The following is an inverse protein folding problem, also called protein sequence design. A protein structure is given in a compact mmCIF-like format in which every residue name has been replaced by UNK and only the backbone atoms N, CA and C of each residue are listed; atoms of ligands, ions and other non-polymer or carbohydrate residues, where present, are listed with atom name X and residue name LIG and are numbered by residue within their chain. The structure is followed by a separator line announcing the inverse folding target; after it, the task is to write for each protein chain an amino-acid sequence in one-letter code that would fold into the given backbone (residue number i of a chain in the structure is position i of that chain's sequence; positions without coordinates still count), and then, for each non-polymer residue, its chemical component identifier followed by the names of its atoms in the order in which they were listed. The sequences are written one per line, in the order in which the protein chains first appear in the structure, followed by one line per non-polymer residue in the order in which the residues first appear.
data_IF_100206875572
#
_entry.id   IF_100206875572
#
_cell.length_a   1.000
_cell.length_b   1.000
_cell.length_c   1.000
_cell.angle_alpha   90.00
_cell.angle_beta   90.00
_cell.angle_gamma   90.00
#
_symmetry.space_group_name_H-M   'P 1'
#
loop_
_entity.id
_entity.type
_entity.pdbx_description
1 polymer ?
#
# COMPACT_ATOMS: atom_id res chain seq x y z
N UNK A 1 -24.75 -0.27 14.30
CA UNK A 1 -24.22 -1.23 15.37
C UNK A 1 -25.21 -1.44 16.69
N UNK A 2 -25.09 -2.49 17.53
CA UNK A 2 -25.71 -2.35 18.98
C UNK A 2 -24.89 -1.54 19.69
N UNK A 3 -25.44 -0.95 20.56
CA UNK A 3 -24.63 0.47 21.18
C UNK A 3 -23.32 -0.44 22.02
N UNK A 4 -24.03 -1.58 22.95
CA UNK A 4 -22.82 -2.00 23.13
C UNK A 4 -21.80 -2.49 22.76
N UNK A 5 -21.53 -2.93 21.74
CA UNK A 5 -20.86 -3.65 20.95
C UNK A 5 -19.38 -2.42 20.09
N UNK A 6 -19.63 -1.22 20.46
CA UNK A 6 -19.26 0.03 20.17
C UNK A 6 -18.36 0.45 21.36
N UNK A 7 -18.77 0.48 22.75
CA UNK A 7 -17.83 0.44 23.66
C UNK A 7 -17.11 -0.28 24.30
N UNK A 8 -17.17 -2.21 23.74
CA UNK A 8 -16.32 -2.34 24.02
C UNK A 8 -15.04 -2.47 23.19
N UNK A 9 -14.97 -2.23 21.67
CA UNK A 9 -14.09 -2.16 20.58
C UNK A 9 -13.34 -0.76 21.32
N UNK A 10 -14.17 0.27 21.17
CA UNK A 10 -12.95 1.80 22.09
C UNK A 10 -12.53 1.35 23.10
N UNK A 11 -12.79 0.27 23.99
CA UNK A 11 -12.17 -0.72 25.20
C UNK A 11 -10.87 -0.98 24.55
N UNK A 12 -10.86 -2.12 23.62
CA UNK A 12 -10.13 -2.78 22.95
C UNK A 12 -8.58 -1.84 22.48
N UNK A 13 -9.23 -1.26 21.61
CA UNK A 13 -8.32 0.32 21.15
C UNK A 13 -7.47 1.03 21.92
N UNK A 14 -8.64 1.45 23.14
CA UNK A 14 -7.47 2.01 23.73
C UNK A 14 -6.40 1.39 25.03
N UNK A 15 -7.34 0.32 25.27
CA UNK A 15 -5.69 -0.97 25.68
C UNK A 15 -4.51 -1.09 24.52
N UNK A 16 -5.11 -1.57 23.84
CA UNK A 16 -4.05 -1.49 22.83
C UNK A 16 -2.64 -0.21 22.74
N UNK A 17 -3.39 1.11 22.72
CA UNK A 17 -3.10 2.18 22.65
C UNK A 17 -2.07 2.12 24.30
N UNK A 18 -2.19 1.96 25.06
CA UNK A 18 -1.83 2.15 26.56
C UNK A 18 -0.49 1.23 26.36
N UNK A 19 -1.14 -0.37 25.84
CA UNK A 19 -0.16 -1.12 25.76
C UNK A 19 1.00 -1.37 25.34
N UNK A 20 0.92 -0.22 23.95
CA UNK A 20 1.54 -0.50 22.71
C UNK A 20 2.23 0.67 22.87
N UNK A 21 2.52 1.81 23.79
CA UNK A 21 2.59 2.95 23.90
C UNK A 21 4.35 2.79 22.78
N UNK A 22 3.87 4.10 21.63
CA UNK A 22 5.28 4.29 21.00
C UNK A 22 5.39 6.02 21.79
N UNK A 23 6.84 6.39 21.58
CA UNK A 23 7.60 7.85 21.65
C UNK A 23 7.16 8.88 20.52
N UNK A 24 6.34 7.95 19.24
CA UNK A 24 6.59 8.86 17.87
C UNK A 24 4.89 9.04 17.75
N UNK A 25 4.15 9.19 18.51
CA UNK A 25 2.54 9.36 18.05
C UNK A 25 2.31 10.30 18.33
N UNK A 26 2.48 11.53 18.01
CA UNK A 26 2.68 12.78 17.88
C UNK A 26 1.25 13.43 16.97
N UNK A 27 -0.01 14.37 17.27
CA UNK A 27 -1.21 13.77 16.98
C UNK A 27 -1.35 15.42 16.20
N UNK A 28 -0.80 16.61 16.51
CA UNK A 28 -0.70 17.63 15.56
C UNK A 28 0.45 18.89 15.99
N UNK A 29 0.71 19.69 15.15
CA UNK A 29 1.75 20.86 14.97
C UNK A 29 2.21 21.07 16.77
N UNK A 30 1.28 21.41 17.61
CA UNK A 30 1.80 21.69 18.60
C UNK A 30 2.02 20.77 20.00
N UNK A 31 2.53 19.35 18.97
CA UNK A 31 3.03 18.26 20.00
C UNK A 31 4.17 17.79 19.87
N UNK A 32 4.56 18.78 18.74
CA UNK A 32 6.55 18.80 17.90
C UNK A 32 6.73 20.59 17.69
N UNK A 33 6.10 21.25 18.84
CA UNK A 33 7.01 22.64 19.22
C UNK A 33 6.36 23.67 17.82
N UNK A 34 5.08 23.05 16.86
CA UNK A 34 5.25 23.79 15.52
C UNK A 34 6.02 24.26 14.70
N UNK A 35 6.84 23.16 14.79
CA UNK A 35 7.89 23.01 13.58
C UNK A 35 7.51 22.90 12.70
N UNK A 36 6.28 21.60 11.91
CA UNK A 36 5.81 22.14 10.76
C UNK A 36 4.20 21.21 10.74
N UNK A 37 3.74 21.97 9.62
CA UNK A 37 1.87 22.05 9.82
C UNK A 37 1.77 19.77 9.60
N UNK A 38 0.97 19.74 10.94
CA UNK A 38 0.52 18.55 11.14
C UNK A 38 -0.60 18.23 11.91
N UNK A 39 -2.01 17.72 11.43
CA UNK A 39 -3.01 17.71 12.06
C UNK A 39 -3.37 16.28 12.76
N UNK A 40 -4.47 16.03 13.24
CA UNK A 40 -5.19 14.46 13.91
C UNK A 40 -5.34 13.63 12.17
N UNK A 41 -5.47 14.53 11.34
CA UNK A 41 -6.15 13.15 10.11
C UNK A 41 -4.97 12.99 8.99
N UNK A 42 -3.82 13.45 9.48
CA UNK A 42 -2.80 13.26 8.72
C UNK A 42 -1.12 12.88 9.18
N UNK A 43 -1.48 13.01 10.81
CA UNK A 43 -0.14 12.35 11.61
C UNK A 43 0.26 11.22 11.14
N UNK A 44 -0.84 9.99 10.80
CA UNK A 44 -0.16 8.74 10.52
C UNK A 44 0.53 8.71 9.30
N UNK A 45 -0.05 9.85 8.30
CA UNK A 45 0.77 9.36 7.06
C UNK A 45 2.28 10.06 7.16
N UNK A 46 2.50 11.46 7.91
CA UNK A 46 3.42 12.27 8.45
C UNK A 46 4.41 11.44 9.14
N UNK A 47 4.62 10.84 9.43
CA UNK A 47 5.18 10.23 10.69
C UNK A 47 5.47 8.90 10.57
N UNK A 48 6.49 8.19 9.90
CA UNK A 48 6.96 7.15 9.29
C UNK A 48 6.81 5.92 9.68
N UNK A 49 6.78 6.03 11.70
CA UNK A 49 6.35 4.69 11.78
C UNK A 49 5.59 4.29 12.10
N UNK A 50 4.39 5.22 11.61
CA UNK A 50 3.00 4.50 11.61
C UNK A 50 2.68 3.96 10.33
N UNK A 51 3.50 4.13 9.04
CA UNK A 51 3.35 3.28 8.30
C UNK A 51 3.75 1.40 7.93
N UNK A 52 2.43 0.33 7.74
CA UNK A 52 2.33 -0.88 7.51
C UNK A 52 3.68 -1.15 6.49
N UNK A 53 4.93 -0.47 6.76
CA UNK A 53 5.83 -1.82 5.89
C UNK A 53 7.32 -1.15 6.44
N UNK A 54 8.26 -1.89 5.69
CA UNK A 54 9.58 -2.24 6.08
C UNK A 54 10.13 -0.66 6.96
N UNK A 55 9.95 -0.03 5.76
CA UNK A 55 10.69 1.83 6.40
C UNK A 55 9.75 1.92 7.54
N UNK A 56 8.84 1.71 7.49
CA UNK A 56 7.93 2.00 8.82
C UNK A 56 8.36 1.38 10.32
N UNK A 57 8.59 -0.18 9.86
CA UNK A 57 9.18 -0.94 11.02
C UNK A 57 10.65 -0.11 11.31
N UNK A 58 11.22 0.28 10.23
CA UNK A 58 12.88 0.72 10.36
C UNK A 58 12.82 1.89 11.17
N UNK A 59 11.97 2.85 11.16
CA UNK A 59 11.94 4.36 11.55
C UNK A 59 11.06 4.10 13.12
N UNK A 60 10.53 3.35 13.63
CA UNK A 60 9.33 3.25 14.50
C UNK A 60 10.28 1.95 15.28
N UNK A 61 11.51 1.23 15.20
CA UNK A 61 12.46 0.65 15.89
C UNK A 61 13.81 1.47 16.53
N UNK A 62 14.03 2.82 15.09
CA UNK A 62 15.00 3.27 15.55
C UNK A 62 14.45 4.52 16.18
N UNK A 63 13.38 5.09 16.11
CA UNK A 63 12.94 6.75 16.71
C UNK A 63 12.73 5.78 18.55
N UNK A 64 12.34 4.57 18.59
CA UNK A 64 11.86 4.26 20.03
C UNK A 64 13.51 4.12 20.64
N UNK A 65 14.31 3.42 19.63
CA UNK A 65 15.64 3.55 20.22
C UNK A 65 15.91 4.77 20.77
N UNK A 66 16.33 5.66 20.29
CA UNK A 66 16.59 6.97 20.15
C UNK A 66 15.85 8.32 21.07
N UNK A 67 14.65 7.65 20.99
CA UNK A 67 13.90 8.92 21.99
C UNK A 67 13.80 9.92 21.04
N UNK A 68 13.70 9.71 19.34
CA UNK A 68 13.36 10.44 18.56
C UNK A 68 12.09 9.83 17.80
N UNK A 69 11.47 10.87 16.88
CA UNK A 69 10.19 10.41 16.04
C UNK A 69 10.69 11.69 14.56
N UNK A 70 10.66 11.07 13.66
CA UNK A 70 10.86 11.10 12.11
C UNK A 70 9.28 11.29 11.01
N UNK A 71 9.43 12.35 10.86
CA UNK A 71 8.37 12.88 10.10
C UNK A 71 8.89 13.22 8.76
N UNK A 72 7.70 13.36 7.62
CA UNK A 72 7.60 14.01 6.44
C UNK A 72 6.80 15.46 6.26
N UNK A 73 7.57 16.14 5.51
CA UNK A 73 7.24 17.38 5.30
C UNK A 73 7.81 17.97 4.21
N UNK A 74 7.14 18.45 2.57
CA UNK A 74 7.44 19.08 2.00
C UNK A 74 9.25 18.27 1.38
N UNK A 75 8.79 17.13 1.36
CA UNK A 75 9.61 16.15 0.29
C UNK A 75 11.24 16.41 1.12
N UNK A 76 10.77 16.83 2.89
CA UNK A 76 12.03 16.42 3.41
C UNK A 76 11.67 15.50 4.96
N UNK A 77 12.50 14.84 5.13
CA UNK A 77 12.57 14.16 6.79
C UNK A 77 13.04 14.95 7.38
N UNK A 78 11.94 15.20 8.68
CA UNK A 78 12.06 15.80 9.95
C UNK A 78 12.20 15.18 11.09
N UNK A 79 13.39 15.00 12.09
CA UNK A 79 13.18 14.43 12.80
C UNK A 79 13.50 15.19 14.18
N UNK A 80 12.75 15.28 15.00
CA UNK A 80 12.37 16.04 16.47
C UNK A 80 12.69 14.64 17.55
N UNK A 81 13.08 15.70 18.53
CA UNK A 81 13.80 14.53 19.67
C UNK A 81 12.53 14.99 20.70
N UNK A 82 11.52 13.85 21.29
CA UNK A 82 10.92 13.58 21.55
C UNK A 82 10.85 13.71 23.60
N UNK A 83 11.78 13.88 24.10
CA UNK A 83 12.02 14.30 25.21
C UNK A 83 11.96 15.96 25.42
N UNK A 84 12.47 16.56 24.36
CA UNK A 84 12.05 18.30 24.59
C UNK A 84 10.55 18.31 24.63
N UNK A 85 9.88 17.31 23.93
CA UNK A 85 8.24 18.40 23.54
C UNK A 85 7.61 16.98 24.50
N UNK A 86 7.87 16.39 25.71
CA UNK A 86 7.35 15.38 26.30
C UNK A 86 6.52 16.46 27.36
N UNK A 87 5.20 16.47 27.54
CA UNK A 87 4.72 17.18 28.41
C UNK A 87 4.25 16.92 29.79
N UNK A 88 5.01 15.14 30.22
CA UNK A 88 5.51 14.71 31.04
C UNK A 88 6.78 14.69 31.76
N UNK A 89 7.49 15.38 31.07
CA UNK A 89 9.35 15.31 31.07
C UNK A 89 9.79 13.75 31.47
N UNK A 90 9.22 12.57 31.36
CA UNK A 90 9.76 11.52 31.19
C UNK A 90 9.83 11.22 29.55
N UNK A 91 11.33 10.98 29.37
CA UNK A 91 11.82 10.18 27.95
C UNK A 91 10.87 8.87 28.23
N UNK A 92 10.59 8.54 26.94
CA UNK A 92 9.88 6.94 26.54
C UNK A 92 11.00 5.86 26.92
N UNK A 93 10.58 5.08 27.65
CA UNK A 93 11.67 3.37 27.58
C UNK A 93 11.66 2.74 27.18
N UNK A 94 11.88 1.78 26.51
CA UNK A 94 12.07 0.76 25.61
C UNK A 94 12.78 -0.58 26.12
N UNK A 95 11.53 -1.27 26.41
CA UNK A 95 11.43 -2.29 27.50
C UNK A 95 12.68 -3.39 26.79
N UNK A 96 13.64 -4.00 27.59
CA UNK A 96 14.46 -5.32 27.20
C UNK A 96 15.97 -4.79 27.95
N UNK A 97 16.39 -5.99 28.33
CA UNK A 97 17.98 -5.96 29.22
C UNK A 97 18.59 -6.49 27.97
N UNK A 98 18.63 -6.80 26.77
CA UNK A 98 19.73 -6.91 26.46
C UNK A 98 19.16 -5.89 24.31
N UNK A 99 19.96 -5.50 23.47
CA UNK A 99 19.45 -4.96 22.21
C UNK A 99 18.63 -6.15 21.54
N UNK A 100 19.17 -7.43 21.34
CA UNK A 100 17.79 -8.20 21.26
C UNK A 100 16.33 -8.09 21.31
N UNK A 101 16.32 -8.20 22.64
CA UNK A 101 15.06 -7.91 23.24
C UNK A 101 14.60 -6.79 23.16
N UNK A 102 14.98 -5.94 23.06
CA UNK A 102 14.66 -4.65 22.69
C UNK A 102 14.25 -3.95 20.79
N UNK A 103 15.01 -4.49 20.47
CA UNK A 103 14.23 -4.99 18.89
C UNK A 103 12.90 -5.49 19.10
N UNK A 104 12.98 -6.98 19.75
CA UNK A 104 11.73 -7.53 19.16
C UNK A 104 10.99 -7.01 20.47
N UNK A 105 11.09 -6.08 21.10
CA UNK A 105 9.84 -5.33 22.33
C UNK A 105 9.41 -4.07 21.58
N UNK A 106 10.58 -3.39 20.40
CA UNK A 106 9.87 -2.71 19.36
C UNK A 106 9.60 -2.73 18.68
N UNK A 107 9.25 -3.93 17.79
CA UNK A 107 8.73 -4.71 16.59
C UNK A 107 7.42 -4.81 17.45
N UNK A 108 7.43 -5.13 18.54
CA UNK A 108 5.80 -5.53 19.28
C UNK A 108 4.87 -4.59 19.37
N UNK A 109 5.57 -3.52 20.03
CA UNK A 109 5.16 -2.36 20.34
C UNK A 109 4.76 -1.79 19.22
N UNK A 110 5.70 -1.53 18.09
CA UNK A 110 4.92 -1.46 16.59
C UNK A 110 3.73 -2.07 16.35
N UNK A 111 3.57 -3.51 15.98
CA UNK A 111 2.69 -4.05 15.20
C UNK A 111 1.51 -3.60 16.27
N UNK A 112 1.53 -3.88 17.79
CA UNK A 112 0.32 -3.33 18.37
C UNK A 112 -0.31 -1.96 18.42
N UNK A 113 0.76 -1.17 18.44
CA UNK A 113 0.11 0.55 17.62
C UNK A 113 -0.30 0.56 16.93
N UNK A 114 0.09 0.20 15.54
CA UNK A 114 -0.26 -0.22 14.05
C UNK A 114 -1.89 -0.83 13.98
N UNK A 115 -2.06 -1.85 15.11
CA UNK A 115 -3.45 -2.46 15.58
C UNK A 115 -4.58 -1.49 15.78
N UNK A 116 -3.95 -0.43 16.98
CA UNK A 116 -5.08 0.15 17.43
C UNK A 116 -5.38 1.16 16.13
N UNK A 117 -4.30 1.94 15.37
CA UNK A 117 -4.29 2.95 14.15
C UNK A 117 -5.38 2.74 12.81
N UNK A 118 -4.96 0.91 12.71
CA UNK A 118 -5.98 0.58 11.60
C UNK A 118 -7.15 0.24 12.27
N UNK A 119 -7.51 0.09 13.06
CA UNK A 119 -9.06 -0.06 13.58
C UNK A 119 -9.52 1.52 13.60
N UNK A 120 -8.66 2.65 14.19
CA UNK A 120 -9.17 3.59 13.94
C UNK A 120 -9.18 4.43 15.39
N UNK A 121 -9.33 5.41 15.84
CA UNK A 121 -9.01 6.36 17.60
C UNK A 121 -10.34 6.08 18.22
N UNK A 122 -10.15 5.43 19.18
CA UNK A 122 -11.40 5.21 20.41
C UNK A 122 -12.24 6.93 20.42
N UNK A 123 -11.57 8.20 20.27
CA UNK A 123 -12.18 9.28 20.21
C UNK A 123 -13.26 10.02 18.83
N UNK A 124 -12.59 9.52 17.89
CA UNK A 124 -13.30 9.61 16.57
C UNK A 124 -14.13 8.90 16.42
N UNK A 125 -14.56 7.77 17.25
CA UNK A 125 -16.15 6.86 16.74
C UNK A 125 -16.87 7.19 17.61
N UNK A 126 -16.78 8.25 18.58
CA UNK A 126 -17.87 8.70 19.24
C UNK A 126 -18.96 9.48 19.13
N UNK A 127 -17.78 10.28 17.68
CA UNK A 127 -18.61 11.80 16.62
C UNK A 127 -18.52 11.63 15.42
N UNK A 128 -19.26 10.53 14.51
CA UNK A 128 -19.68 10.40 13.23
C UNK A 128 -17.76 10.36 12.41
N UNK A 129 -17.18 9.88 13.12
CA UNK A 129 -15.90 10.11 12.29
C UNK A 129 -15.08 8.67 12.05
N UNK A 130 -14.63 7.86 10.80
CA UNK A 130 -13.61 7.25 10.55
C UNK A 130 -12.26 7.53 11.29
N UNK A 131 -11.94 7.23 12.24
CA UNK A 131 -10.57 7.69 12.89
C UNK A 131 -9.44 7.68 11.42
N UNK A 132 -8.32 8.46 11.29
CA UNK A 132 -7.54 8.33 9.79
C UNK A 132 -6.97 7.13 9.27
N UNK A 133 -7.29 6.22 10.51
CA UNK A 133 -6.23 4.63 9.83
C UNK A 133 -5.08 4.78 9.77
N UNK A 134 -4.33 4.15 8.89
CA UNK A 134 -2.52 3.75 8.55
C UNK A 134 -2.84 4.07 7.28
N UNK A 135 -1.60 4.10 6.84
CA UNK A 135 -1.47 4.52 5.38
C UNK A 135 -1.51 3.13 4.62
N UNK A 136 -1.52 3.05 3.39
CA UNK A 136 -1.09 1.92 2.73
C UNK A 136 0.60 1.55 2.40
N UNK A 137 0.72 0.31 2.88
CA UNK A 137 1.97 -0.25 2.86
C UNK A 137 2.85 1.12 1.62
N UNK A 138 4.13 1.70 2.28
CA UNK A 138 4.77 2.63 1.27
C UNK A 138 4.09 3.64 0.49
N UNK A 139 2.95 3.76 1.07
CA UNK A 139 2.22 5.37 0.32
C UNK A 139 2.86 6.64 1.41
N UNK A 140 3.07 6.66 2.78
CA UNK A 140 4.35 7.49 2.67
C UNK A 140 5.21 8.20 1.96
N UNK A 141 5.68 7.41 1.15
CA UNK A 141 6.69 7.59 0.50
C UNK A 141 6.66 8.91 -0.50
N UNK A 142 5.02 8.40 -0.83
CA UNK A 142 4.32 9.57 -1.78
C UNK A 142 5.01 11.02 -1.38
N UNK A 143 5.20 11.33 -0.46
CA UNK A 143 5.63 12.67 0.50
C UNK A 143 6.58 13.38 -0.04
N UNK A 144 7.83 12.41 -0.85
CA UNK A 144 9.15 12.58 -1.27
C UNK A 144 8.70 13.39 -2.83
N UNK A 145 7.48 13.46 -3.62
CA UNK A 145 7.08 13.52 -4.75
C UNK A 145 6.99 14.64 -5.01
N UNK A 146 7.83 15.62 -5.19
CA UNK A 146 7.44 17.04 -4.68
C UNK A 146 7.25 17.86 -6.15
N UNK A 147 7.07 17.03 -7.29
CA UNK A 147 6.78 17.27 -8.50
C UNK A 147 5.14 17.50 -9.03
N UNK A 148 5.57 18.74 -10.04
CA UNK A 148 4.18 18.93 -11.05
C UNK A 148 3.23 20.01 -9.72
N UNK A 149 2.29 20.86 -10.92
CA UNK A 149 1.29 21.21 -10.77
C UNK A 149 0.07 21.09 -10.32
N UNK A 150 -0.93 20.76 -9.82
CA UNK A 150 -2.52 19.71 -10.18
C UNK A 150 -2.97 20.67 -9.59
N UNK A 151 -3.98 20.54 -10.34
CA UNK A 151 -5.75 21.16 -10.04
C UNK A 151 -5.63 22.31 -9.63
N UNK A 152 -6.42 23.27 -8.99
CA UNK A 152 -6.96 24.77 -8.72
C UNK A 152 -5.74 25.86 -7.91
N UNK A 153 -5.29 24.95 -6.81
CA UNK A 153 -4.50 25.58 -6.19
C UNK A 153 -2.84 25.11 -6.39
N UNK A 154 -2.57 24.71 -7.68
CA UNK A 154 -1.32 24.29 -7.83
C UNK A 154 -0.78 23.38 -7.12
N UNK A 155 -0.90 22.43 -6.31
CA UNK A 155 -0.59 21.77 -5.30
C UNK A 155 0.83 20.53 -6.05
N UNK A 156 1.87 20.46 -5.69
CA UNK A 156 2.89 19.45 -5.73
C UNK A 156 1.80 17.75 -5.31
N UNK A 157 2.28 16.70 -6.24
CA UNK A 157 1.62 15.13 -6.19
C UNK A 157 2.18 14.91 -4.67
N UNK A 158 2.90 15.17 -4.25
CA UNK A 158 3.14 14.77 -2.86
C UNK A 158 2.34 15.30 -1.78
N UNK A 159 1.85 16.87 -1.90
CA UNK A 159 0.53 17.51 -1.26
C UNK A 159 -0.79 16.73 -1.34
N UNK A 160 -1.15 16.16 -2.89
CA UNK A 160 -2.39 15.43 -3.13
C UNK A 160 -2.69 14.45 -2.42
N UNK A 161 -1.31 13.23 -2.60
CA UNK A 161 -1.53 12.17 -1.84
C UNK A 161 -1.76 12.42 -0.19
N UNK A 162 -1.17 13.21 0.19
CA UNK A 162 -1.63 13.30 1.52
C UNK A 162 -3.08 14.13 1.74
N UNK A 163 -3.67 14.69 1.04
CA UNK A 163 -4.86 15.11 1.02
C UNK A 163 -5.69 13.72 0.44
N UNK A 164 -5.78 13.04 -0.39
CA UNK A 164 -6.36 11.76 -0.93
C UNK A 164 -6.24 10.56 0.41
N UNK A 165 -4.91 10.68 1.30
CA UNK A 165 -4.97 10.14 2.28
C UNK A 165 -5.94 10.49 3.86
N UNK A 166 -6.48 11.61 3.44
CA UNK A 166 -6.95 12.55 4.14
C UNK A 166 -8.56 12.14 3.72
N UNK A 167 -9.00 12.06 3.08
CA UNK A 167 -9.96 11.38 2.05
C UNK A 167 -10.66 9.77 2.61
N UNK A 168 -9.86 9.30 3.04
CA UNK A 168 -9.93 8.25 3.58
C UNK A 168 -9.21 6.97 2.78
N UNK A 169 -8.48 7.12 1.94
CA UNK A 169 -7.73 6.55 1.17
C UNK A 169 -6.43 5.49 2.17
N UNK A 170 -7.12 4.94 2.99
CA UNK A 170 -6.18 4.06 4.47
C UNK A 170 -6.03 2.83 3.62
N UNK A 171 -5.07 2.12 4.76
CA UNK A 171 -4.77 0.81 4.73
C UNK A 171 -5.93 -0.12 4.62
N UNK A 172 -7.26 0.63 5.17
CA UNK A 172 -8.42 -0.52 4.91
C UNK A 172 -9.36 -0.21 3.51
N UNK A 173 -9.00 0.90 3.28
CA UNK A 173 -9.10 1.21 1.53
C UNK A 173 -8.31 -0.06 0.37
N UNK A 174 -7.33 0.41 1.04
CA UNK A 174 -6.35 -0.40 0.31
C UNK A 174 -6.33 -1.87 0.21
N UNK A 175 -6.82 -2.54 1.46
CA UNK A 175 -7.02 -4.15 1.69
C UNK A 175 -8.77 -3.77 0.34
N UNK A 176 -9.52 -3.26 0.15
CA UNK A 176 -10.45 -3.21 -0.82
C UNK A 176 -9.90 -3.41 -1.88
N UNK A 177 -9.23 -2.57 -2.40
CA UNK A 177 -8.58 -2.50 -3.73
C UNK A 177 -7.92 -3.84 -4.14
N UNK A 178 -7.47 -4.38 -3.09
CA UNK A 178 -6.57 -5.68 -3.46
C UNK A 178 -7.39 -6.43 -4.08
N UNK A 179 -9.15 -6.76 -3.22
CA UNK A 179 -10.48 -7.84 -3.91
C UNK A 179 -10.09 -7.99 -5.21
N UNK A 180 -10.05 -6.81 -6.01
CA UNK A 180 -10.29 -7.29 -7.28
C UNK A 180 -9.04 -7.62 -8.38
N UNK A 181 -7.85 -7.34 -8.08
CA UNK A 181 -6.55 -7.56 -8.23
C UNK A 181 -6.13 -9.26 -7.93
N UNK A 182 -6.80 -9.50 -6.61
CA UNK A 182 -6.89 -10.94 -6.31
C UNK A 182 -7.27 -11.72 -6.98
N UNK A 183 -9.08 -11.24 -7.36
CA UNK A 183 -9.74 -11.59 -8.57
C UNK A 183 -9.15 -12.19 -9.50
N UNK A 184 -8.93 -11.33 -10.23
CA UNK A 184 -7.97 -10.82 -11.42
C UNK A 184 -7.03 -11.84 -11.62
N UNK A 185 -5.95 -11.71 -10.42
CA UNK A 185 -4.91 -12.72 -10.68
C UNK A 185 -5.50 -14.56 -10.64
N UNK A 186 -6.13 -15.20 -9.85
CA UNK A 186 -6.65 -16.13 -9.71
C UNK A 186 -7.34 -16.78 -10.79
N UNK A 187 -8.05 -16.14 -11.05
CA UNK A 187 -9.25 -16.04 -12.51
C UNK A 187 -8.36 -16.33 -13.76
N UNK A 188 -7.33 -15.77 -13.86
CA UNK A 188 -6.28 -15.85 -14.75
C UNK A 188 -5.59 -16.95 -15.07
N UNK A 189 -4.79 -17.25 -14.02
CA UNK A 189 -4.51 -18.40 -13.53
C UNK A 189 -5.29 -19.82 -13.41
N UNK A 190 -6.42 -19.62 -13.52
CA UNK A 190 -7.28 -21.33 -13.30
C UNK A 190 -7.63 -20.91 -14.50
N UNK A 191 -7.18 -20.28 -15.59
CA UNK A 191 -8.09 -19.88 -16.89
C UNK A 191 -6.56 -20.98 -17.51
N UNK A 192 -5.69 -20.61 -17.53
CA UNK A 192 -4.39 -20.82 -17.98
C UNK A 192 -3.94 -22.28 -17.86
N UNK A 193 -5.17 -23.14 -16.22
CA UNK A 193 -4.44 -24.45 -15.77
C UNK A 193 -5.57 -25.21 -16.95
N UNK A 194 -6.93 -24.17 -16.86
CA UNK A 194 -7.97 -25.29 -17.55
C UNK A 194 -7.73 -25.11 -19.49
N UNK A 195 -6.62 -24.44 -19.50
CA UNK A 195 -6.57 -24.64 -21.37
C UNK A 195 -5.26 -25.59 -21.11
N UNK A 196 -4.32 -25.59 -20.35
CA UNK A 196 -3.27 -26.69 -20.78
C UNK A 196 -3.45 -27.80 -20.03
N UNK A 197 -4.36 -28.03 -19.09
CA UNK A 197 -5.39 -29.23 -19.31
C UNK A 197 -6.05 -29.91 -19.95
N UNK A 198 -7.02 -28.95 -20.88
CA UNK A 198 -8.10 -29.51 -21.47
C UNK A 198 -7.77 -28.81 -22.94
N UNK A 199 -7.27 -27.83 -23.38
CA UNK A 199 -6.71 -27.68 -25.00
C UNK A 199 -5.56 -28.43 -25.35
N UNK A 200 -4.48 -28.04 -24.38
CA UNK A 200 -3.27 -28.61 -24.53
C UNK A 200 -2.78 -30.30 -24.17
N UNK A 201 -3.79 -30.66 -23.64
CA UNK A 201 -4.23 -31.86 -23.16
C UNK A 201 -2.71 -32.42 -22.05
N UNK A 202 -2.31 -31.72 -21.54
CA UNK A 202 -0.82 -32.07 -20.62
C UNK A 202 -1.43 -32.44 -19.33
N UNK A 203 -0.17 -33.28 -18.89
CA UNK A 203 -0.18 -33.52 -17.63
C UNK A 203 0.12 -32.47 -16.62
N UNK A 204 -0.81 -32.81 -15.47
CA UNK A 204 -0.93 -32.01 -14.16
C UNK A 204 0.22 -31.66 -13.38
N UNK A 205 0.99 -32.35 -13.71
CA UNK A 205 2.54 -31.27 -13.20
C UNK A 205 2.83 -30.52 -14.05
N UNK A 206 2.75 -30.42 -15.42
CA UNK A 206 3.12 -29.12 -16.48
C UNK A 206 1.79 -28.05 -16.08
N UNK A 207 0.81 -28.10 -15.27
CA UNK A 207 -0.25 -27.51 -15.63
C UNK A 207 -0.40 -26.49 -13.79
N UNK A 208 0.85 -26.42 -13.32
CA UNK A 208 0.82 -25.50 -11.91
C UNK A 208 1.53 -24.18 -12.48
N UNK A 209 0.49 -23.28 -11.90
CA UNK A 209 0.98 -21.79 -12.58
C UNK A 209 2.57 -21.06 -12.24
N UNK A 210 3.04 -21.20 -12.84
CA UNK A 210 4.26 -20.32 -12.28
C UNK A 210 4.53 -19.13 -12.88
N UNK A 211 4.87 -18.09 -12.06
CA UNK A 211 5.46 -16.74 -12.79
C UNK A 211 6.67 -16.97 -13.69
N UNK A 212 7.55 -17.79 -13.70
CA UNK A 212 8.40 -18.06 -14.94
C UNK A 212 7.44 -18.53 -16.28
N UNK A 213 6.25 -18.86 -16.54
CA UNK A 213 5.86 -19.53 -17.76
C UNK A 213 5.53 -18.29 -18.44
N UNK A 214 6.02 -17.78 -19.70
CA UNK A 214 5.58 -16.23 -20.24
C UNK A 214 4.47 -16.36 -21.02
N UNK A 215 3.79 -17.21 -21.17
CA UNK A 215 2.51 -17.15 -21.66
C UNK A 215 1.32 -16.99 -20.29
N UNK A 216 1.40 -17.28 -19.36
CA UNK A 216 0.64 -16.95 -17.96
C UNK A 216 1.11 -15.52 -17.65
N UNK A 217 2.54 -15.08 -17.94
CA UNK A 217 2.85 -13.99 -17.04
C UNK A 217 2.57 -12.87 -18.24
N UNK A 218 2.25 -13.28 -19.82
CA UNK A 218 1.39 -12.38 -20.81
C UNK A 218 0.14 -12.19 -20.61
N UNK A 219 -0.70 -13.55 -19.99
CA UNK A 219 -1.96 -13.72 -19.85
C UNK A 219 -2.24 -12.42 -18.32
N UNK A 220 -1.56 -12.69 -17.64
CA UNK A 220 -1.78 -11.68 -16.27
C UNK A 220 -1.41 -10.15 -16.39
N UNK A 221 -0.75 -10.09 -17.57
CA UNK A 221 0.15 -8.46 -17.95
C UNK A 221 -1.60 -8.10 -18.68
N UNK A 222 -2.16 -8.99 -19.40
CA UNK A 222 -3.57 -8.19 -20.25
C UNK A 222 -4.26 -7.94 -19.52
N UNK A 223 -4.66 -8.63 -18.72
CA UNK A 223 -5.76 -8.94 -17.25
C UNK A 223 -5.64 -7.91 -16.40
N UNK A 224 -4.41 -7.62 -15.75
CA UNK A 224 -4.23 -6.30 -15.09
C UNK A 224 -4.25 -4.91 -15.65
N UNK A 225 -3.72 -5.05 -16.85
CA UNK A 225 -4.15 -4.26 -18.26
C UNK A 225 -5.66 -3.51 -18.52
N UNK A 226 -6.33 -4.59 -18.14
CA UNK A 226 -7.82 -4.30 -18.77
C UNK A 226 -8.54 -4.07 -17.57
N UNK A 227 -7.75 -4.31 -15.68
CA UNK A 227 -8.23 -3.35 -14.90
C UNK A 227 -7.78 -2.08 -14.85
N UNK A 228 -6.62 -1.84 -15.30
CA UNK A 228 -6.16 -0.48 -14.97
C UNK A 228 -7.11 0.34 -16.12
N UNK A 229 -7.05 -0.14 -17.12
CA UNK A 229 -8.20 0.79 -17.88
C UNK A 229 -9.27 1.09 -17.56
N UNK A 230 -9.80 -0.06 -17.30
CA UNK A 230 -11.31 -0.12 -16.64
C UNK A 230 -11.43 1.18 -15.46
N UNK A 231 -10.45 0.96 -14.66
CA UNK A 231 -10.10 1.80 -13.08
C UNK A 231 -9.82 3.21 -13.20
N UNK A 232 -8.84 3.55 -14.35
CA UNK A 232 -8.80 5.18 -15.23
C UNK A 232 -9.59 5.61 -15.62
N UNK A 233 -10.69 4.64 -16.68
CA UNK A 233 -11.85 5.07 -16.94
C UNK A 233 -13.05 5.46 -15.85
N UNK A 234 -13.70 4.46 -14.85
CA UNK A 234 -14.15 5.02 -13.75
C UNK A 234 -13.36 5.85 -13.23
N UNK A 235 -12.40 6.13 -12.30
CA UNK A 235 -11.80 7.75 -11.80
C UNK A 235 -11.86 8.62 -12.49
N UNK A 236 -11.70 8.90 -14.06
CA UNK A 236 -11.93 9.54 -14.91
C UNK A 236 -13.43 10.42 -14.62
N UNK A 237 -14.00 9.23 -14.92
CA UNK A 237 -15.94 9.73 -14.88
C UNK A 237 -16.32 10.53 -13.80
N UNK A 238 -15.86 10.01 -12.67
CA UNK A 238 -16.23 10.13 -10.99
C UNK A 238 -15.26 11.82 -10.98
N UNK A 239 -14.24 11.39 -11.40
CA UNK A 239 -12.93 12.89 -10.73
C UNK A 239 -14.01 14.04 -12.04
N UNK A 240 -14.07 14.08 -12.91
CA UNK A 240 -14.17 15.13 -13.62
C UNK A 240 -12.56 16.18 -13.96
N UNK A 241 -12.44 16.85 -13.67
CA UNK A 241 -11.24 17.92 -13.27
C UNK A 241 -11.04 17.54 -11.91
N UNK A 242 -10.61 17.31 -10.59
CA UNK A 242 -10.72 16.70 -9.51
C UNK A 242 -9.57 15.97 -9.37
N UNK A 243 -8.28 16.56 -9.62
CA UNK A 243 -7.15 15.10 -9.03
C UNK A 243 -6.87 14.17 -7.83
N UNK A 244 -7.57 14.97 -6.90
CA UNK A 244 -7.86 14.23 -5.41
C UNK A 244 -8.96 13.22 -5.43
N UNK A 245 -10.06 13.57 -6.08
CA UNK A 245 -11.21 12.47 -6.48
C UNK A 245 -10.66 11.40 -7.16
N UNK A 246 -10.09 12.02 -8.40
CA UNK A 246 -9.22 11.20 -9.27
C UNK A 246 -8.46 9.93 -8.34
N UNK A 247 -7.86 10.20 -7.76
CA UNK A 247 -6.70 9.41 -6.86
C UNK A 247 -7.88 8.92 -6.17
N UNK A 248 -8.70 9.12 -5.30
CA UNK A 248 -9.20 8.40 -4.45
C UNK A 248 -10.14 7.08 -4.82
N UNK A 249 -10.30 7.40 -5.93
CA UNK A 249 -11.14 5.98 -7.36
C UNK A 249 -9.83 5.39 -7.96
N UNK A 250 -8.28 5.78 -7.66
CA UNK A 250 -7.95 4.94 -8.48
C UNK A 250 -7.29 3.93 -7.78
N UNK A 251 -6.88 2.71 -8.23
CA UNK A 251 -6.77 1.23 -7.36
C UNK A 251 -5.52 1.24 -7.63
N UNK A 252 -4.73 1.63 -7.04
CA UNK A 252 -3.24 1.99 -6.06
C UNK A 252 -2.89 0.68 -6.52
N UNK A 253 -3.29 -0.40 -5.88
CA UNK A 253 -2.86 -1.77 -5.69
C UNK A 253 -2.71 -2.54 -7.33
N UNK A 254 -3.60 -1.87 -7.60
CA UNK A 254 -3.44 -2.93 -9.49
C UNK A 254 -2.73 -2.37 -10.19
N UNK A 255 -2.07 -1.01 -10.00
CA UNK A 255 -1.55 -0.16 -10.78
C UNK A 255 0.25 -0.38 -10.28
N UNK A 256 0.21 -0.71 -9.53
CA UNK A 256 1.31 -1.59 -8.76
C UNK A 256 1.41 -2.76 -9.10
N UNK A 257 0.47 -4.07 -9.43
CA UNK A 257 0.59 -4.59 -9.86
C UNK A 257 1.14 -4.87 -11.29
N UNK A 258 0.26 -3.96 -11.88
CA UNK A 258 0.59 -4.03 -13.37
C UNK A 258 1.94 -3.37 -13.50
N UNK A 259 2.54 -2.95 -13.13
CA UNK A 259 3.81 -2.23 -13.08
C UNK A 259 4.94 -3.07 -12.86
N UNK A 260 4.41 -4.31 -11.80
CA UNK A 260 5.15 -5.39 -11.53
C UNK A 260 5.50 -6.53 -12.38
N UNK A 261 4.43 -6.73 -13.19
CA UNK A 261 4.49 -7.22 -14.06
C UNK A 261 4.96 -7.21 -15.63
N UNK A 262 4.64 -5.37 -15.86
CA UNK A 262 5.27 -5.44 -16.94
C UNK A 262 6.93 -5.03 -17.06
N UNK A 263 7.34 -4.77 -15.54
CA UNK A 263 8.93 -5.26 -15.34
C UNK A 263 9.54 -6.00 -15.39
N UNK A 264 9.05 -7.34 -15.25
CA UNK A 264 9.06 -8.67 -15.38
C UNK A 264 8.97 -9.34 -17.04
N UNK A 265 8.40 -8.55 -17.87
CA UNK A 265 8.50 -8.54 -19.33
C UNK A 265 9.10 -7.74 -20.31
N UNK A 266 9.87 -6.74 -19.45
CA UNK A 266 10.60 -6.05 -20.58
C UNK A 266 11.62 -6.60 -20.98
N UNK A 267 12.34 -7.17 -19.47
CA UNK A 267 13.71 -7.90 -19.78
C UNK A 267 13.07 -9.22 -21.29
N UNK A 268 12.22 -9.93 -20.70
CA UNK A 268 11.79 -10.71 -22.12
C UNK A 268 11.69 -10.62 -22.73
N UNK A 269 10.97 -9.52 -23.44
CA UNK A 269 10.67 -8.05 -24.63
C UNK A 269 12.17 -7.83 -25.64
N UNK A 270 13.40 -7.78 -24.70
CA UNK A 270 14.79 -6.93 -24.93
C UNK A 270 15.48 -8.28 -25.04
N UNK A 271 15.20 -9.42 -24.68
CA UNK A 271 15.69 -10.77 -24.99
C UNK A 271 14.80 -11.60 -26.03
N UNK A 272 14.21 -10.97 -26.50
CA UNK A 272 12.65 -11.04 -27.62
C UNK A 272 13.76 -10.64 -28.68
N UNK A 273 14.06 -9.61 -28.95
CA UNK A 273 15.44 -8.88 -29.80
C UNK A 273 16.60 -9.91 -30.27
N UNK A 274 16.19 -11.16 -30.03
CA UNK A 274 17.13 -12.10 -30.10
C UNK A 274 16.63 -13.73 -30.48
N UNK A 275 15.01 -13.79 -30.46
CA UNK A 275 14.09 -14.41 -31.28
C UNK A 275 14.46 -14.91 -32.65
N UNK A 276 14.64 -15.80 -32.29
CA UNK A 276 14.22 -16.91 -33.52
C UNK A 276 12.70 -16.17 -34.55
N UNK A 277 12.97 -15.93 -35.51
CA UNK A 277 11.83 -14.82 -36.31
C UNK A 277 11.11 -16.18 -36.96
N UNK A 278 12.14 -17.40 -37.55
CA UNK A 278 11.64 -18.32 -38.20
C UNK A 278 11.12 -19.16 -37.45
N UNK A 279 11.50 -19.39 -35.91
CA UNK A 279 10.77 -20.57 -35.46
C UNK A 279 9.06 -19.91 -35.18
N UNK A 280 9.41 -18.96 -34.57
CA UNK A 280 7.84 -18.15 -34.09
C UNK A 280 6.75 -18.61 -35.71
N UNK A 281 6.93 -18.27 -36.81
CA UNK A 281 6.63 -18.00 -37.67
C UNK A 281 6.22 -19.53 -37.96
N UNK A 282 7.10 -20.84 -38.01
CA UNK A 282 6.65 -21.72 -38.09
C UNK A 282 5.58 -22.32 -37.31
N UNK A 283 5.59 -22.25 -36.08
CA UNK A 283 4.64 -22.65 -35.04
C UNK A 283 3.34 -21.72 -35.23
N UNK A 284 3.46 -20.67 -35.88
CA UNK A 284 2.02 -19.79 -36.60
C UNK A 284 1.07 -20.58 -37.40
N UNK A 285 2.55 -20.63 -38.32
CA UNK A 285 1.82 -21.61 -39.61
C UNK A 285 1.37 -23.30 -38.93
N UNK A 286 2.02 -23.77 -38.08
CA UNK A 286 1.40 -24.88 -37.83
C UNK A 286 0.09 -24.99 -37.33
N UNK A 287 -0.07 -23.93 -36.35
CA UNK A 287 -1.28 -24.03 -35.59
C UNK A 287 -2.27 -23.64 -36.66
N UNK A 288 -2.03 -22.41 -37.58
CA UNK A 288 -2.87 -22.25 -38.62
C UNK A 288 -3.55 -23.60 -39.67
N UNK A 289 -2.51 -24.46 -40.27
CA UNK A 289 -2.83 -25.44 -40.78
C UNK A 289 -3.26 -26.53 -39.58
N UNK A 290 -3.30 -26.55 -38.69
CA UNK A 290 -4.22 -27.09 -37.25
C UNK A 290 -5.68 -26.87 -37.49
N UNK A 291 -6.27 -25.59 -37.21
CA UNK A 291 -7.00 -25.04 -37.42
C UNK A 291 -8.18 -24.94 -38.94
N UNK A 292 -6.69 -25.01 -39.47
CA UNK A 292 -7.98 -25.45 -41.15
C UNK A 292 -7.99 -26.70 -41.56
N UNK A 293 -6.83 -27.35 -40.70
CA UNK A 293 -8.09 -29.08 -40.78
C UNK A 293 -8.95 -29.54 -39.64
N UNK A 294 -9.19 -28.58 -38.67
CA UNK A 294 -10.10 -28.83 -38.07
C UNK A 294 -11.60 -28.92 -38.46
N UNK A 295 -11.76 -28.13 -39.63
CA UNK A 295 -13.15 -27.75 -40.12
C UNK A 295 -12.98 -28.89 -41.12
#
# INVERSE_FOLDING_TARGET
MKEGKEESVNKAIGFLEKKFAINYDHRHSADVGNQFKMTTKNHHIKSLGHSPDLLGLFFSILNQFTNTASFVDQGKIITIDTTEYSTTGTSFELKGNTVPAKIFSGFCNWLGHLFSDAAGSSGARGGTGRGSGIPIPFYSMLQFCEFGEFGKDKQTFATIAVRVFQEGYDFRHGIALAIPVLVTELLTRLIWVVKRRFFHKEDWKNCIPSANNPELRRMLLIAHGTLCVCDAVDAGIRSGTNPIVFLTHTNFIAWIRLGTIALKEIPSWFAEGSIDHAAANQYLDSEYKRLLTTI
#
